data_IF_974442026792
#
_entry.id   IF_974442026792
#
_cell.length_a   1.000
_cell.length_b   1.000
_cell.length_c   1.000
_cell.angle_alpha   90.00
_cell.angle_beta   90.00
_cell.angle_gamma   90.00
#
_symmetry.space_group_name_H-M   'P 1'
#
loop_
_entity.id
_entity.type
_entity.pdbx_description
1 polymer ?
#
# COMPACT_ATOMS: atom_id res chain seq x y z
N UNK A 1 17.34 -3.36 -5.99
CA UNK A 1 17.07 -2.99 -7.31
C UNK A 1 16.71 -3.96 -8.35
N UNK A 2 16.08 -3.93 -8.95
CA UNK A 2 15.86 -5.41 -10.49
C UNK A 2 16.98 -4.85 -11.29
N UNK A 3 17.44 -5.91 -11.56
CA UNK A 3 18.61 -6.20 -12.87
C UNK A 3 18.31 -7.28 -13.55
N UNK A 4 18.84 -7.36 -14.75
CA UNK A 4 18.57 -8.71 -15.95
C UNK A 4 18.80 -9.93 -15.22
N UNK A 5 19.80 -10.06 -14.71
CA UNK A 5 19.89 -11.29 -13.93
C UNK A 5 19.77 -11.52 -13.10
N UNK A 6 18.46 -10.87 -12.32
CA UNK A 6 18.17 -11.39 -10.99
C UNK A 6 17.18 -12.33 -10.94
N UNK A 7 17.34 -12.95 -10.35
CA UNK A 7 15.79 -14.41 -9.66
C UNK A 7 14.67 -13.77 -9.82
N UNK A 8 13.60 -14.07 -10.11
CA UNK A 8 12.33 -13.83 -10.46
C UNK A 8 11.73 -14.55 -9.10
N UNK A 9 10.78 -13.58 -8.62
CA UNK A 9 10.19 -13.86 -6.80
C UNK A 9 8.65 -14.07 -7.12
N UNK A 10 8.00 -15.00 -6.00
CA UNK A 10 7.04 -15.50 -5.73
C UNK A 10 6.86 -13.71 -4.60
N UNK A 11 5.95 -12.79 -5.30
CA UNK A 11 5.53 -11.62 -4.58
C UNK A 11 4.92 -11.62 -3.48
N UNK A 12 3.96 -12.76 -3.33
CA UNK A 12 3.41 -13.64 -1.95
C UNK A 12 4.23 -13.54 -0.77
N UNK A 13 5.33 -14.57 -1.00
CA UNK A 13 6.47 -14.61 0.03
C UNK A 13 6.91 -13.23 0.43
N UNK A 14 7.41 -12.16 -0.41
CA UNK A 14 8.22 -11.53 -0.59
C UNK A 14 7.42 -10.52 0.62
N UNK A 15 5.94 -9.97 0.11
CA UNK A 15 5.15 -9.52 1.16
C UNK A 15 5.08 -10.15 2.43
N UNK A 16 5.46 -11.76 2.88
CA UNK A 16 5.58 -11.49 4.40
C UNK A 16 6.97 -11.62 4.48
N UNK A 17 7.53 -11.59 3.89
CA UNK A 17 9.31 -11.30 4.09
C UNK A 17 8.95 -10.37 4.52
N UNK A 18 8.64 -9.05 3.81
CA UNK A 18 8.52 -7.36 4.02
C UNK A 18 7.93 -7.55 5.21
N UNK A 19 6.95 -7.70 5.42
CA UNK A 19 5.80 -7.78 6.85
C UNK A 19 6.59 -7.94 7.94
N UNK A 20 7.71 -8.66 8.03
CA UNK A 20 8.17 -9.28 8.93
C UNK A 20 9.45 -8.02 9.28
N UNK A 21 9.56 -7.15 8.52
CA UNK A 21 10.21 -6.00 8.46
C UNK A 21 9.94 -5.29 8.77
N UNK A 22 8.79 -4.71 8.39
CA UNK A 22 8.31 -3.41 8.42
C UNK A 22 6.88 -3.32 9.15
N UNK A 23 6.23 -4.25 9.70
CA UNK A 23 4.90 -4.60 10.50
C UNK A 23 5.73 -5.12 12.06
N UNK A 24 5.06 -4.73 13.03
CA UNK A 24 5.15 -4.56 14.37
C UNK A 24 3.95 -4.43 15.16
N UNK A 25 3.18 -5.91 15.87
CA UNK A 25 2.19 -6.07 16.66
C UNK A 25 0.68 -4.54 15.72
N UNK A 26 0.80 -3.88 16.05
CA UNK A 26 -0.56 -2.79 14.93
C UNK A 26 0.23 -1.78 14.77
N UNK A 27 1.71 -1.37 14.92
CA UNK A 27 2.45 -0.61 14.12
C UNK A 27 3.12 -0.96 12.91
N UNK A 28 3.49 0.17 12.13
CA UNK A 28 3.94 0.32 10.74
C UNK A 28 5.19 0.88 10.49
N UNK A 29 6.08 0.68 9.73
CA UNK A 29 7.14 1.96 9.59
C UNK A 29 6.60 2.47 7.96
N UNK A 30 6.99 4.21 8.85
CA UNK A 30 6.71 5.35 8.03
C UNK A 30 8.09 5.86 8.03
N UNK A 31 8.51 6.70 6.44
CA UNK A 31 9.40 7.44 6.54
C UNK A 31 9.00 9.37 6.92
N UNK A 32 8.00 9.77 6.28
CA UNK A 32 7.31 10.60 6.49
C UNK A 32 5.92 10.92 6.78
N UNK A 33 5.32 12.31 6.90
CA UNK A 33 4.09 12.61 6.81
C UNK A 33 3.53 13.99 6.48
N UNK A 34 2.81 14.55 5.40
CA UNK A 34 3.09 15.65 4.76
C UNK A 34 1.90 15.39 4.25
N UNK A 35 1.40 16.76 3.49
CA UNK A 35 0.34 17.28 2.19
C UNK A 35 1.55 16.92 1.03
N UNK A 36 0.47 16.45 0.42
CA UNK A 36 1.06 15.96 -1.03
C UNK A 36 -0.07 17.04 -2.23
N UNK A 37 0.66 17.66 -3.28
CA UNK A 37 0.00 18.40 -3.76
C UNK A 37 -0.73 17.49 -4.83
N UNK A 38 -0.59 16.33 -5.01
CA UNK A 38 -1.63 15.47 -5.72
C UNK A 38 -3.16 15.40 -5.54
N UNK A 39 -4.50 14.98 -6.16
CA UNK A 39 -5.53 15.03 -5.38
C UNK A 39 -5.99 16.50 -5.49
N UNK A 40 -5.36 17.59 -5.59
CA UNK A 40 -5.71 18.57 -5.12
C UNK A 40 -5.30 19.10 -3.37
N UNK A 41 -4.27 18.64 -2.88
CA UNK A 41 -4.05 18.11 -1.97
C UNK A 41 -4.35 16.99 -1.31
N UNK A 42 -4.01 16.32 -0.39
CA UNK A 42 -3.88 14.81 0.44
C UNK A 42 -2.66 14.79 1.43
N UNK A 43 -3.30 14.24 2.50
CA UNK A 43 -2.67 14.07 3.45
C UNK A 43 -2.25 12.65 3.72
N UNK A 44 -0.61 12.71 3.32
CA UNK A 44 -0.04 11.57 3.12
C UNK A 44 0.97 10.88 4.39
N UNK A 45 0.75 9.70 4.02
CA UNK A 45 1.48 8.55 5.34
C UNK A 45 2.76 8.11 3.68
N UNK A 46 3.76 8.20 4.05
CA UNK A 46 4.90 7.76 3.39
C UNK A 46 5.35 6.41 4.13
N UNK A 47 4.48 5.12 3.91
CA UNK A 47 5.62 4.04 4.77
C UNK A 47 6.42 3.16 3.88
N UNK A 48 6.97 2.05 4.38
CA UNK A 48 8.33 1.38 3.98
C UNK A 48 7.53 0.06 3.66
N UNK A 49 8.25 -0.47 2.64
CA UNK A 49 8.18 -1.27 1.80
C UNK A 49 7.20 -2.11 0.98
N UNK A 50 7.84 -2.95 -0.49
CA UNK A 50 6.90 -3.34 -1.15
C UNK A 50 6.84 -4.57 -1.79
N UNK A 51 6.19 -5.49 -2.15
CA UNK A 51 6.13 -7.03 -2.77
C UNK A 51 6.62 -7.13 -3.90
N UNK A 52 6.89 -5.90 -4.90
CA UNK A 52 7.32 -5.67 -5.84
C UNK A 52 8.82 -5.17 -6.16
N UNK A 53 9.61 -5.13 -7.09
CA UNK A 53 10.64 -4.50 -7.39
C UNK A 53 10.98 -4.11 -9.01
N UNK A 54 9.82 -2.91 -9.10
CA UNK A 54 9.29 -1.94 -9.96
C UNK A 54 10.39 -1.43 -10.66
N UNK A 55 10.93 -1.25 -11.79
CA UNK A 55 12.30 -1.29 -12.35
C UNK A 55 11.89 0.67 -12.29
N UNK A 56 10.54 0.73 -12.68
CA UNK A 56 9.84 2.43 -12.96
C UNK A 56 9.73 3.10 -11.97
N UNK A 57 9.60 2.59 -10.90
CA UNK A 57 8.67 2.78 -9.28
C UNK A 57 9.56 3.91 -8.99
N UNK A 58 8.59 5.26 -8.23
CA UNK A 58 8.70 6.42 -8.11
C UNK A 58 8.86 6.61 -6.58
N UNK A 59 8.96 5.07 -5.67
CA UNK A 59 9.04 5.14 -4.54
C UNK A 59 10.46 4.93 -4.18
N UNK A 60 11.06 6.04 -3.50
CA UNK A 60 12.72 6.15 -2.73
C UNK A 60 13.14 4.81 -1.85
N UNK A 61 14.54 4.72 -1.50
CA UNK A 61 15.11 3.96 -1.09
C UNK A 61 14.60 2.70 0.06
N UNK A 62 13.15 3.50 0.69
CA UNK A 62 12.81 3.01 1.93
C UNK A 62 11.84 1.81 1.27
N UNK A 63 11.55 1.38 -0.06
CA UNK A 63 10.89 0.13 -0.98
C UNK A 63 12.12 -0.91 -0.79
N UNK A 64 13.40 -0.89 -1.36
CA UNK A 64 14.37 -1.32 -1.40
C UNK A 64 15.30 -2.31 -0.40
N UNK A 65 15.34 -0.65 0.68
CA UNK A 65 16.19 -1.56 2.05
C UNK A 65 15.52 -1.30 3.20
N UNK A 66 14.27 -2.14 3.49
CA UNK A 66 13.25 -1.30 4.39
C UNK A 66 13.85 -1.87 5.81
N UNK A 67 15.06 -2.44 6.32
CA UNK A 67 15.49 -2.85 7.60
C UNK A 67 16.03 -1.30 7.77
N UNK A 68 16.75 -0.63 6.83
CA UNK A 68 17.49 0.59 7.19
C UNK A 68 16.71 1.59 7.59
N UNK A 69 15.30 2.18 6.58
CA UNK A 69 14.21 3.05 7.02
C UNK A 69 13.19 3.16 7.13
N UNK A 70 13.03 4.18 7.88
CA UNK A 70 11.45 4.52 8.50
C UNK A 70 11.49 4.23 10.08
N UNK A 71 10.15 4.99 10.75
CA UNK A 71 9.77 4.17 12.00
C UNK A 71 8.72 3.92 11.98
N UNK A 72 8.45 2.95 13.61
CA UNK A 72 7.56 2.55 13.53
C UNK A 72 6.21 3.20 14.13
N UNK A 73 5.32 3.21 13.55
CA UNK A 73 4.22 3.93 14.27
C UNK A 73 3.18 3.18 14.58
N UNK A 74 2.17 3.19 15.25
CA UNK A 74 0.82 2.60 15.94
C UNK A 74 -0.18 3.01 14.87
N UNK A 75 -1.26 2.37 14.24
CA UNK A 75 -2.21 3.06 13.86
C UNK A 75 -3.06 4.46 14.38
N UNK A 76 -2.86 4.78 15.35
CA UNK A 76 -3.39 6.03 16.38
C UNK A 76 -2.26 7.12 15.83
N UNK A 77 -1.22 6.66 16.37
CA UNK A 77 0.32 7.30 15.92
C UNK A 77 0.11 7.68 14.77
N UNK A 78 0.18 7.21 13.50
CA UNK A 78 -0.29 7.55 12.01
C UNK A 78 -1.66 8.35 11.86
N UNK A 79 -2.81 7.96 12.18
CA UNK A 79 -4.21 8.34 11.95
C UNK A 79 -3.45 10.34 12.25
N UNK A 80 -3.19 10.18 13.73
CA UNK A 80 -2.37 11.51 14.15
C UNK A 80 -1.33 12.44 13.66
N UNK A 81 -0.82 11.82 13.09
CA UNK A 81 0.16 12.54 12.12
C UNK A 81 -0.26 13.10 10.79
N UNK A 82 -1.26 11.88 9.96
CA UNK A 82 -2.28 12.28 8.94
C UNK A 82 -3.12 13.49 9.56
N UNK A 83 -3.55 13.37 10.23
CA UNK A 83 -4.72 14.34 10.80
C UNK A 83 -4.11 16.05 10.85
N UNK A 84 -3.29 16.08 12.06
CA UNK A 84 -2.24 16.76 11.69
C UNK A 84 -1.65 17.61 10.51
N UNK A 85 -1.30 16.77 9.66
CA UNK A 85 -0.96 16.99 8.19
C UNK A 85 -1.97 18.04 8.04
N UNK A 86 -3.02 17.01 7.51
CA UNK A 86 -4.62 17.53 6.88
C UNK A 86 -4.83 18.77 7.65
N UNK A 87 -4.71 18.85 8.62
CA UNK A 87 -5.74 20.24 9.58
C UNK A 87 -4.86 21.46 9.03
N UNK A 88 -3.61 21.77 8.68
CA UNK A 88 -2.49 22.68 8.42
C UNK A 88 -2.70 23.29 7.28
N UNK A 89 -3.43 22.60 6.26
CA UNK A 89 -3.46 22.93 4.99
C UNK A 89 -5.64 22.66 4.74
N UNK A 90 -6.04 22.59 5.50
CA UNK A 90 -7.26 22.28 5.47
C UNK A 90 -7.78 21.34 4.36
N UNK A 91 -7.09 19.90 4.36
CA UNK A 91 -7.38 19.12 3.92
C UNK A 91 -8.62 17.91 4.17
N UNK A 92 -9.09 17.35 3.51
CA UNK A 92 -10.11 16.29 3.65
C UNK A 92 -9.69 15.13 3.39
N UNK A 93 -8.48 14.90 2.47
CA UNK A 93 -8.38 13.51 2.22
C UNK A 93 -7.08 13.09 3.16
N UNK A 94 -7.18 11.45 2.59
CA UNK A 94 -5.97 10.83 3.27
C UNK A 94 -5.41 9.82 2.56
N UNK A 95 -4.28 9.15 2.34
CA UNK A 95 -3.95 8.14 1.48
C UNK A 95 -2.82 7.49 2.47
N UNK A 96 -2.22 6.25 2.08
CA UNK A 96 -1.04 5.64 2.33
C UNK A 96 -0.42 5.54 0.95
N UNK A 97 1.04 6.16 1.36
CA UNK A 97 1.75 6.07 -0.21
C UNK A 97 3.22 5.85 -0.01
N UNK A 98 4.24 5.17 -0.93
CA UNK A 98 5.51 4.96 -0.92
C UNK A 98 6.29 3.83 -0.94
N UNK A 99 4.93 2.81 -0.68
CA UNK A 99 4.69 1.14 -0.61
C UNK A 99 4.00 0.47 -0.99
N UNK A 100 3.90 -0.67 -0.94
CA UNK A 100 2.77 -1.58 -0.91
C UNK A 100 1.59 -0.97 0.54
N UNK A 101 0.95 -0.35 0.21
CA UNK A 101 -0.17 -0.43 1.86
C UNK A 101 -0.80 -1.70 2.44
N UNK A 102 -1.06 -2.12 1.45
CA UNK A 102 -1.76 -3.56 2.16
C UNK A 102 -1.04 -4.44 2.62
N UNK A 103 0.11 -3.95 2.65
CA UNK A 103 1.18 -4.88 3.83
C UNK A 103 1.36 -4.01 5.02
N UNK A 104 0.97 -5.15 6.13
CA UNK A 104 0.50 -4.86 7.69
C UNK A 104 -0.98 -4.66 7.77
N UNK A 105 -1.70 -6.08 7.31
CA UNK A 105 -3.10 -5.48 7.11
C UNK A 105 -4.09 -5.15 8.39
N UNK A 106 -3.32 -5.58 9.93
CA UNK A 106 -3.92 -5.48 10.93
C UNK A 106 -3.85 -3.66 11.19
N UNK A 107 -2.41 -2.96 10.54
CA UNK A 107 -2.31 -1.68 10.91
C UNK A 107 -3.14 -1.10 10.15
N UNK A 108 -3.72 -1.31 8.59
CA UNK A 108 -4.33 -0.99 7.63
C UNK A 108 -5.87 -1.07 8.53
N UNK A 109 -6.08 -2.03 8.66
CA UNK A 109 -7.36 -2.23 9.00
C UNK A 109 -8.04 -0.59 10.43
N UNK A 110 -7.04 -1.53 11.32
CA UNK A 110 -7.53 -0.14 12.41
C UNK A 110 -6.84 1.21 12.12
N UNK A 111 -6.29 1.56 11.35
CA UNK A 111 -6.12 3.35 10.42
C UNK A 111 -7.33 3.71 9.91
N UNK A 112 -7.95 2.78 9.15
CA UNK A 112 -9.17 2.85 8.39
C UNK A 112 -10.29 2.93 8.92
N UNK A 113 -10.66 2.44 10.10
CA UNK A 113 -11.64 2.62 11.05
C UNK A 113 -11.64 4.11 11.90
N UNK A 114 -10.61 4.12 12.21
CA UNK A 114 -10.14 5.90 12.68
C UNK A 114 -10.12 6.59 11.84
N UNK A 115 -10.15 6.64 10.47
CA UNK A 115 -10.70 7.49 9.26
C UNK A 115 -11.80 7.68 9.19
N UNK A 116 -12.62 6.12 8.98
CA UNK A 116 -13.86 6.42 8.88
C UNK A 116 -14.54 7.38 10.05
N UNK A 117 -14.16 7.10 11.25
CA UNK A 117 -14.63 7.97 12.39
C UNK A 117 -14.01 9.39 12.35
N UNK A 118 -13.70 10.07 11.26
CA UNK A 118 -12.80 11.53 11.19
C UNK A 118 -13.24 12.28 10.77
N UNK A 119 -12.85 13.50 10.58
CA UNK A 119 -13.08 14.16 9.82
C UNK A 119 -12.63 14.37 8.26
N UNK A 120 -12.16 13.06 8.03
CA UNK A 120 -11.81 13.08 6.48
C UNK A 120 -13.14 12.13 5.70
N UNK A 121 -12.55 12.71 4.51
CA UNK A 121 -14.24 13.10 3.51
C UNK A 121 -14.00 11.62 2.80
N UNK A 122 -12.41 11.43 2.33
CA UNK A 122 -12.09 9.74 1.59
C UNK A 122 -10.70 9.77 1.59
N UNK A 123 -10.13 8.30 2.14
CA UNK A 123 -9.10 7.85 2.05
C UNK A 123 -8.85 7.34 0.70
N UNK A 124 -7.43 7.63 0.26
CA UNK A 124 -7.33 6.84 -1.29
C UNK A 124 -6.01 5.80 -0.78
N UNK A 125 -6.59 4.40 -1.56
CA UNK A 125 -5.41 2.80 -1.12
C UNK A 125 -5.41 2.72 -2.35
N UNK A 126 -3.59 3.19 -2.64
CA UNK A 126 -3.13 2.92 -4.23
C UNK A 126 -2.68 2.00 -3.64
N UNK A 127 -2.97 0.86 -4.66
CA UNK A 127 -2.48 -0.88 -4.06
C UNK A 127 -1.99 -1.46 -5.59
N UNK A 128 -0.91 -2.38 -5.20
CA UNK A 128 -0.81 -3.39 -6.63
C UNK A 128 -1.43 -4.39 -6.80
N UNK A 129 -2.87 -4.92 -5.60
CA UNK A 129 -3.50 -5.76 -5.88
C UNK A 129 -2.72 -7.09 -5.61
N UNK A 130 -1.69 -7.19 -5.71
CA UNK A 130 -1.08 -8.26 -5.28
C UNK A 130 -2.08 -9.04 -3.96
N UNK A 131 -1.80 -8.88 -2.63
CA UNK A 131 -2.33 -9.18 -1.84
C UNK A 131 -3.95 -9.36 -1.90
N UNK A 132 -4.37 -8.41 -2.20
CA UNK A 132 -6.10 -8.45 -2.44
C UNK A 132 -6.79 -9.79 -3.35
N UNK A 133 -6.07 -9.38 -4.45
CA UNK A 133 -6.23 -11.22 -5.45
C UNK A 133 -5.73 -12.60 -4.70
N UNK A 134 -4.83 -12.40 -3.84
CA UNK A 134 -4.45 -13.57 -3.04
C UNK A 134 -5.19 -14.28 -1.97
N UNK A 135 -6.25 -13.12 -1.07
CA UNK A 135 -6.85 -13.76 -0.13
C UNK A 135 -8.14 -12.39 -0.11
N UNK A 136 -9.01 -13.22 -0.80
CA UNK A 136 -10.22 -12.30 -0.83
C UNK A 136 -11.36 -11.89 0.50
N UNK A 137 -10.70 -12.28 1.57
CA UNK A 137 -11.37 -12.34 2.93
C UNK A 137 -10.49 -10.35 3.10
N UNK A 138 -9.75 -10.54 3.14
CA UNK A 138 -8.96 -8.96 3.14
C UNK A 138 -9.40 -8.15 2.14
N UNK A 139 -10.31 -7.92 0.91
CA UNK A 139 -11.18 -6.99 0.35
C UNK A 139 -12.64 -6.58 0.97
N UNK A 140 -12.77 -7.97 1.81
CA UNK A 140 -13.95 -8.54 2.48
C UNK A 140 -14.16 -7.50 3.54
N UNK A 141 -13.19 -7.07 3.82
CA UNK A 141 -12.46 -6.60 5.74
C UNK A 141 -12.91 -5.04 4.70
N UNK A 142 -12.02 -4.30 3.76
CA UNK A 142 -11.37 -3.78 3.69
C UNK A 142 -13.74 -2.70 3.34
N UNK A 143 -14.20 -3.46 2.39
CA UNK A 143 -15.23 -3.41 1.77
C UNK A 143 -16.39 -3.08 2.82
N UNK A 144 -15.86 -2.60 4.28
CA UNK A 144 -16.22 -2.68 5.46
C UNK A 144 -16.91 -0.84 5.57
N UNK A 145 -15.61 -0.22 5.14
CA UNK A 145 -15.61 1.06 5.28
C UNK A 145 -15.66 1.72 4.03
N UNK A 146 -17.06 2.69 4.20
CA UNK A 146 -17.56 3.71 3.05
C UNK A 146 -16.47 4.80 2.75
N UNK A 147 -15.80 5.45 3.39
CA UNK A 147 -14.69 6.46 3.20
C UNK A 147 -13.31 5.52 2.38
N UNK A 148 -13.37 4.32 1.85
CA UNK A 148 -11.93 4.28 1.19
C UNK A 148 -12.14 4.18 -0.11
N UNK A 149 -11.39 4.29 -1.27
CA UNK A 149 -11.27 4.88 -2.77
C UNK A 149 -10.32 3.55 -3.12
N UNK A 150 -10.44 2.33 -3.43
CA UNK A 150 -9.62 1.63 -4.15
C UNK A 150 -9.06 2.23 -5.26
N UNK A 151 -7.53 1.88 -5.68
CA UNK A 151 -7.15 1.87 -6.99
C UNK A 151 -5.58 0.64 -7.10
N UNK A 152 -6.42 0.09 -8.11
CA UNK A 152 -5.76 -1.19 -8.18
C UNK A 152 -4.45 -1.00 -9.39
N UNK A 153 -3.17 -0.63 -9.19
CA UNK A 153 -2.31 -0.19 -10.48
C UNK A 153 -1.83 -1.80 -10.96
N UNK A 154 -2.61 -2.07 -12.17
CA UNK A 154 -1.89 -3.21 -13.42
C UNK A 154 -0.73 -2.55 -13.84
N UNK A 155 0.51 -3.14 -13.94
CA UNK A 155 1.72 -3.03 -13.91
C UNK A 155 2.43 -3.30 -15.51
N UNK A 156 1.30 -4.12 -16.11
CA UNK A 156 2.17 -4.50 -17.35
C UNK A 156 0.40 -5.03 -18.40
N UNK A 157 0.87 -5.25 -19.66
CA UNK A 157 -0.48 -6.10 -20.40
C UNK A 157 -0.39 -7.52 -20.65
N UNK A 158 1.05 -8.69 -20.26
CA UNK A 158 0.88 -9.63 -20.25
C UNK A 158 1.94 -10.21 -19.56
N UNK A 159 1.88 -11.20 -18.83
CA UNK A 159 2.66 -12.18 -17.91
C UNK A 159 4.40 -11.88 -17.53
N UNK A 160 4.80 -11.58 -19.06
CA UNK A 160 6.11 -11.40 -19.40
C UNK A 160 6.69 -10.02 -19.26
N UNK A 161 5.95 -8.98 -19.85
CA UNK A 161 6.14 -8.16 -19.45
C UNK A 161 5.95 -7.76 -18.31
N UNK A 162 5.12 -8.59 -16.83
CA UNK A 162 4.93 -8.08 -15.79
C UNK A 162 6.15 -8.41 -15.02
N UNK A 163 6.46 -9.84 -15.37
CA UNK A 163 7.83 -10.42 -14.63
C UNK A 163 8.80 -9.72 -14.82
N UNK A 164 9.31 -9.22 -15.95
CA UNK A 164 10.53 -8.40 -16.77
C UNK A 164 10.05 -6.54 -15.87
N UNK A 165 8.92 -6.03 -15.76
CA UNK A 165 8.80 -4.51 -15.19
C UNK A 165 8.69 -4.81 -13.31
N UNK A 166 8.33 -6.31 -12.87
CA UNK A 166 8.61 -5.95 -11.58
C UNK A 166 8.97 -6.97 -10.96
N UNK A 167 10.00 -7.88 -11.70
CA UNK A 167 10.53 -8.79 -10.73
C UNK A 167 10.03 -10.08 -9.88
N UNK A 168 8.49 -9.99 -10.43
CA UNK A 168 7.67 -11.15 -9.51
C UNK A 168 7.55 -12.37 -10.93
N UNK A 169 7.43 -13.43 -10.77
CA UNK A 169 7.17 -14.32 -11.51
C UNK A 169 6.07 -14.44 -12.21
N UNK A 170 6.02 -14.50 -13.97
CA UNK A 170 4.46 -14.18 -14.71
C UNK A 170 3.34 -15.29 -14.16
N UNK A 171 3.71 -16.06 -13.13
CA UNK A 171 2.47 -16.63 -12.75
C UNK A 171 1.43 -15.52 -11.73
N UNK A 172 2.14 -14.71 -11.52
CA UNK A 172 1.50 -13.77 -10.27
C UNK A 172 0.98 -12.64 -11.10
N UNK A 173 0.48 -12.95 -12.38
CA UNK A 173 0.13 -11.68 -13.52
C UNK A 173 -1.42 -11.17 -13.10
N UNK A 174 -1.94 -12.78 -13.21
CA UNK A 174 -3.65 -12.23 -12.67
C UNK A 174 -3.71 -11.32 -11.48
N UNK A 175 -3.04 -11.58 -10.21
CA UNK A 175 -3.32 -11.25 -9.01
C UNK A 175 -3.77 -10.26 -8.95
N UNK A 176 -3.59 -9.17 -9.41
CA UNK A 176 -4.33 -7.56 -10.02
C UNK A 176 -5.42 -7.44 -10.58
N UNK A 177 -5.88 -8.36 -11.38
CA UNK A 177 -7.21 -8.65 -12.21
C UNK A 177 -7.95 -9.39 -11.26
N UNK A 178 -7.62 -10.14 -10.45
CA UNK A 178 -8.37 -11.08 -9.34
C UNK A 178 -9.21 -10.14 -8.52
N UNK A 179 -7.91 -9.27 -7.77
CA UNK A 179 -8.76 -7.99 -6.82
C UNK A 179 -9.19 -7.29 -7.49
N UNK A 180 -9.62 -7.12 -8.60
CA UNK A 180 -10.37 -6.02 -8.99
C UNK A 180 -11.87 -6.81 -9.07
N UNK A 181 -11.78 -7.97 -9.92
CA UNK A 181 -13.05 -9.00 -9.66
C UNK A 181 -13.68 -9.20 -8.28
N UNK A 182 -12.57 -9.59 -7.32
CA UNK A 182 -13.29 -9.01 -5.60
C UNK A 182 -13.60 -7.79 -5.69
N UNK A 183 -12.88 -6.95 -5.65
CA UNK A 183 -13.67 -5.27 -5.02
C UNK A 183 -14.91 -5.24 -5.68
N UNK A 184 -15.13 -5.61 -7.12
CA UNK A 184 -16.20 -5.29 -7.37
C UNK A 184 -17.48 -6.26 -6.95
N UNK A 185 -17.44 -7.67 -6.17
CA UNK A 185 -17.83 -8.40 -5.38
C UNK A 185 -18.30 -8.03 -4.24
N UNK A 186 -17.65 -6.88 -4.03
CA UNK A 186 -18.33 -6.24 -2.11
C UNK A 186 -18.32 -4.86 -2.79
N UNK A 187 -18.53 -4.24 -3.32
CA UNK A 187 -18.76 -2.63 -3.92
C UNK A 187 -18.60 -1.83 -5.00
#
# INVERSE_FOLDING_TARGET
MLTPNMPRFNPVELAKATESIVCRNDSRKYTAFYVAGVYRGISTGYAVGCCLRCFFCWSGWSRDFPELYGRFYTSEDAFKRLREAARRYRIRKARISGCEPTLCRGHLLKLLELVESSEFNIFILETNGILFGADKSYVRDISKFTKVYVRVSLKAGNPEAFSHRTGALPGFFELPFKAIEYLLDYG
#
